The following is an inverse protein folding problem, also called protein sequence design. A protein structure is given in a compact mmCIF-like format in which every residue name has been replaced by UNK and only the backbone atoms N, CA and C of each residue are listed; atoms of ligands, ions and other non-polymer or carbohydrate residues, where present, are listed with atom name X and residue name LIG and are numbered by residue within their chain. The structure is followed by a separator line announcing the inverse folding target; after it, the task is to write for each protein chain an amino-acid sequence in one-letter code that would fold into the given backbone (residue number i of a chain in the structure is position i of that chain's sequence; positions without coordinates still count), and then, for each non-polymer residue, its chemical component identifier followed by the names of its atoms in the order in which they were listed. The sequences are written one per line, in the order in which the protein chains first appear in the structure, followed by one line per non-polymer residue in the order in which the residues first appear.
data_IF_195425382877
#
_entry.id   IF_195425382877
#
_cell.length_a   1.000
_cell.length_b   1.000
_cell.length_c   1.000
_cell.angle_alpha   90.00
_cell.angle_beta   90.00
_cell.angle_gamma   90.00
#
_symmetry.space_group_name_H-M   'P 1'
#
loop_
_entity.id
_entity.type
_entity.pdbx_description
1 polymer ?
#
# COMPACT_ATOMS: atom_id res chain seq x y z
N UNK A 1 12.33 -17.99 -7.33
CA UNK A 1 12.17 -16.49 -7.41
C UNK A 1 10.85 -16.58 -5.82
N UNK A 2 10.97 -15.16 -5.66
CA UNK A 2 9.95 -14.71 -4.41
C UNK A 2 8.43 -14.23 -4.95
N UNK A 3 7.75 -14.71 -5.33
CA UNK A 3 6.26 -13.40 -6.56
C UNK A 3 5.77 -12.48 -5.56
N UNK A 4 5.99 -11.57 -6.35
CA UNK A 4 5.83 -10.21 -5.81
C UNK A 4 4.59 -9.60 -6.89
N UNK A 5 3.21 -8.73 -5.77
CA UNK A 5 1.76 -8.54 -6.86
C UNK A 5 2.37 -6.76 -6.73
N UNK A 6 1.63 -6.34 -8.10
CA UNK A 6 1.55 -5.00 -8.22
C UNK A 6 1.16 -4.52 -7.52
N UNK A 7 0.32 -4.85 -6.22
CA UNK A 7 -0.35 -3.77 -5.18
C UNK A 7 1.00 -3.95 -3.83
N UNK A 8 1.64 -4.82 -4.30
CA UNK A 8 2.35 -5.10 -2.95
C UNK A 8 3.75 -4.19 -3.31
N UNK A 9 4.31 -3.61 -4.74
CA UNK A 9 5.10 -2.66 -5.30
C UNK A 9 4.31 -1.69 -4.61
N UNK A 10 3.02 -1.18 -5.36
CA UNK A 10 2.77 0.06 -5.20
C UNK A 10 2.58 0.49 -3.51
N UNK A 11 2.21 -0.77 -2.70
CA UNK A 11 2.10 -0.42 -0.73
C UNK A 11 3.76 0.03 -0.98
N UNK A 12 5.22 -0.31 -1.19
CA UNK A 12 5.79 -0.39 -1.03
C UNK A 12 6.01 1.16 -1.44
N UNK A 13 6.20 1.50 -2.88
CA UNK A 13 6.10 2.87 -2.78
C UNK A 13 5.67 3.75 -2.07
N UNK A 14 4.30 3.84 -1.55
CA UNK A 14 3.49 4.74 -0.60
C UNK A 14 4.00 4.71 0.89
N UNK A 15 4.78 3.51 1.46
CA UNK A 15 5.46 3.24 2.21
C UNK A 15 7.02 3.92 2.37
N UNK A 16 7.61 4.12 1.59
CA UNK A 16 8.58 5.02 1.50
C UNK A 16 8.43 6.48 1.17
N UNK A 17 7.45 6.57 0.66
CA UNK A 17 6.94 8.26 0.62
C UNK A 17 6.30 8.59 2.06
N UNK A 18 6.42 7.82 3.05
CA UNK A 18 5.72 8.04 4.71
C UNK A 18 4.56 7.67 4.70
N UNK A 19 3.76 7.25 3.35
CA UNK A 19 2.37 7.55 3.65
C UNK A 19 1.88 5.72 4.16
N UNK A 20 0.72 5.52 5.03
CA UNK A 20 0.86 4.56 5.69
C UNK A 20 -0.37 3.85 4.65
N UNK A 21 0.26 2.35 4.05
CA UNK A 21 -0.46 1.13 3.60
C UNK A 21 -2.23 0.98 3.92
N UNK A 22 -2.35 1.25 5.07
CA UNK A 22 -3.70 1.28 5.97
C UNK A 22 -4.57 2.64 5.95
N UNK A 23 -3.75 3.16 5.22
CA UNK A 23 -4.00 5.18 5.06
C UNK A 23 -5.69 4.78 4.23
N UNK A 24 -7.08 5.42 4.45
CA UNK A 24 -8.31 5.22 3.73
C UNK A 24 -8.71 6.45 3.43
N UNK A 25 -9.37 6.38 2.39
CA UNK A 25 -10.19 7.58 1.31
C UNK A 25 -11.66 7.43 1.63
N UNK A 26 -12.54 8.21 1.78
CA UNK A 26 -14.16 8.27 1.71
C UNK A 26 -13.92 8.48 0.22
N UNK A 27 -15.58 7.64 0.27
CA UNK A 27 -15.98 7.47 -1.33
C UNK A 27 -17.01 8.80 -1.14
N UNK A 28 -18.31 8.82 -2.36
CA UNK A 28 -19.26 10.26 -2.02
C UNK A 28 -20.23 9.45 -1.59
N UNK A 29 -20.34 8.21 -0.77
CA UNK A 29 -21.13 7.60 -0.06
C UNK A 29 -20.63 7.75 1.50
N UNK A 30 -19.18 8.18 1.78
CA UNK A 30 -18.42 8.49 3.23
C UNK A 30 -18.09 6.52 3.55
N UNK A 31 -17.78 5.85 2.61
CA UNK A 31 -17.34 4.71 2.85
C UNK A 31 -16.02 4.06 3.03
N UNK A 32 -15.20 3.88 3.65
CA UNK A 32 -13.76 3.82 3.70
C UNK A 32 -13.31 2.91 2.65
N UNK A 33 -12.06 3.40 2.16
CA UNK A 33 -11.73 2.51 0.86
C UNK A 33 -10.18 2.53 1.27
N UNK A 34 -9.39 1.46 1.56
CA UNK A 34 -7.72 1.30 1.35
C UNK A 34 -7.10 2.05 -0.04
N UNK A 35 -6.21 2.86 0.62
CA UNK A 35 -5.75 3.36 -0.74
C UNK A 35 -4.49 2.19 -1.74
N UNK A 36 -4.40 1.12 -0.77
CA UNK A 36 -3.72 0.03 -1.35
C UNK A 36 -3.91 -1.21 -0.70
N UNK A 37 -4.01 -2.09 -1.20
CA UNK A 37 -4.94 -3.60 -1.18
C UNK A 37 -3.35 -4.38 -0.43
N UNK A 38 -2.04 -3.87 -1.06
CA UNK A 38 -1.08 -4.84 -0.96
C UNK A 38 0.08 -4.46 0.54
N UNK A 39 1.28 -5.04 0.63
CA UNK A 39 1.84 -5.01 1.66
C UNK A 39 3.33 -4.59 1.13
N UNK A 40 3.61 -3.52 1.75
CA UNK A 40 4.98 -2.82 1.62
C UNK A 40 6.29 -4.07 1.91
N UNK A 41 6.91 -4.23 0.74
CA UNK A 41 8.10 -5.00 0.67
C UNK A 41 9.71 -4.21 1.33
N UNK A 42 9.52 -4.51 2.56
CA UNK A 42 10.29 -3.66 3.91
C UNK A 42 12.11 -4.21 3.61
N UNK A 43 11.91 -5.36 3.23
CA UNK A 43 12.64 -6.20 3.03
C UNK A 43 13.52 -5.54 1.90
N UNK A 44 12.99 -4.39 1.35
CA UNK A 44 14.01 -3.88 -0.10
C UNK A 44 14.81 -3.18 0.69
N UNK A 45 14.63 -2.51 2.10
CA UNK A 45 14.94 -1.15 2.79
C UNK A 45 16.13 -1.44 3.55
N UNK A 46 16.77 -2.44 3.32
CA UNK A 46 17.93 -3.01 4.23
C UNK A 46 17.46 -4.65 5.25
#
# INVERSE_FOLDING_TARGET
SKPVSPEDMLATMHHALGIAPESEIRDALGRPHRIVNGRPLVELFG
#
